data_IF_801287624994
#
_entry.id   IF_801287624994
#
_cell.length_a   1.000
_cell.length_b   1.000
_cell.length_c   1.000
_cell.angle_alpha   90.00
_cell.angle_beta   90.00
_cell.angle_gamma   90.00
#
_symmetry.space_group_name_H-M   'P 1'
#
loop_
_entity.id
_entity.type
_entity.pdbx_description
1 polymer ?
#
# COMPACT_ATOMS: atom_id res chain seq x y z
N UNK A 1 13.04 8.94 10.15
CA UNK A 1 12.77 7.01 9.69
C UNK A 1 12.03 7.78 7.95
N UNK A 2 11.98 6.79 7.35
CA UNK A 2 11.71 6.78 6.10
C UNK A 2 10.23 5.62 5.67
N UNK A 3 9.41 5.75 5.23
CA UNK A 3 8.41 4.95 4.91
C UNK A 3 8.77 4.67 3.04
N UNK A 4 8.53 3.45 2.58
CA UNK A 4 8.88 3.09 1.13
C UNK A 4 6.99 2.61 0.73
N UNK A 5 6.52 3.08 -0.18
CA UNK A 5 5.77 3.26 -0.88
C UNK A 5 5.61 2.49 -2.19
N UNK A 6 5.04 1.15 -2.23
CA UNK A 6 5.23 0.73 -3.17
C UNK A 6 3.82 0.87 -3.81
N UNK A 7 3.53 1.38 -4.81
CA UNK A 7 1.82 1.89 -5.94
C UNK A 7 1.85 1.34 -7.17
N UNK A 8 1.10 0.87 -7.54
CA UNK A 8 0.62 0.65 -9.01
C UNK A 8 -0.54 1.87 -9.04
N UNK A 9 -0.24 2.47 -10.19
CA UNK A 9 -1.17 3.32 -10.75
C UNK A 9 -1.66 3.25 -12.40
N UNK A 10 -2.76 3.59 -12.97
CA UNK A 10 -2.76 4.28 -14.59
C UNK A 10 -3.91 3.62 -14.92
N UNK A 11 -3.97 3.78 -16.54
CA UNK A 11 -5.01 3.64 -17.31
C UNK A 11 -5.31 2.27 -17.21
N UNK A 12 -6.21 1.60 -16.55
CA UNK A 12 -6.40 0.32 -16.89
C UNK A 12 -7.00 -0.11 -14.79
N UNK A 13 -5.74 0.18 -14.42
CA UNK A 13 -5.90 -0.02 -12.61
C UNK A 13 -6.30 1.02 -11.95
N UNK A 14 -6.48 2.26 -12.28
CA UNK A 14 -7.30 3.11 -11.88
C UNK A 14 -5.84 4.31 -10.68
N UNK A 15 -6.67 5.15 -9.97
CA UNK A 15 -5.52 5.61 -8.97
C UNK A 15 -5.82 5.31 -7.15
N UNK A 16 -6.90 4.44 -7.12
CA UNK A 16 -7.32 4.42 -6.13
C UNK A 16 -5.70 3.30 -5.04
N UNK A 17 -4.98 2.91 -5.17
CA UNK A 17 -3.67 2.42 -4.49
C UNK A 17 -2.78 3.41 -4.37
N UNK A 18 -2.82 4.31 -5.64
CA UNK A 18 -2.09 5.45 -5.21
C UNK A 18 -2.15 6.39 -4.41
N UNK A 19 -3.79 6.71 -4.44
CA UNK A 19 -4.70 7.78 -3.65
C UNK A 19 -4.56 7.46 -2.05
N UNK A 20 -4.31 6.17 -2.06
CA UNK A 20 -4.18 5.63 -0.56
C UNK A 20 -3.00 5.77 0.00
N UNK A 21 -2.28 5.21 -0.60
CA UNK A 21 -0.35 5.53 -0.23
C UNK A 21 -0.17 7.01 0.07
N UNK A 22 -0.70 8.04 -0.91
CA UNK A 22 -0.49 9.65 -0.64
C UNK A 22 -1.24 10.17 0.07
N UNK A 23 -2.40 9.71 1.08
CA UNK A 23 -3.09 9.60 2.47
C UNK A 23 -2.50 9.04 3.72
N UNK A 24 -1.70 7.87 3.65
CA UNK A 24 -0.50 7.60 4.17
C UNK A 24 0.40 8.55 4.77
N UNK A 25 0.75 8.65 3.05
CA UNK A 25 2.31 9.42 3.60
C UNK A 25 2.04 11.05 3.78
N UNK A 26 0.57 11.20 3.91
CA UNK A 26 0.55 13.01 3.95
C UNK A 26 0.07 12.68 5.71
N UNK A 27 -0.32 12.03 6.39
CA UNK A 27 -0.19 11.70 7.78
C UNK A 27 0.90 11.37 8.27
N UNK A 28 2.05 10.26 7.33
CA UNK A 28 3.39 10.02 8.00
C UNK A 28 4.16 11.77 8.26
N UNK A 29 4.30 12.58 6.90
CA UNK A 29 4.73 13.56 6.61
C UNK A 29 4.48 14.59 8.07
N UNK A 30 2.89 14.37 8.54
CA UNK A 30 2.81 15.11 9.80
C UNK A 30 3.22 14.63 10.85
N UNK A 31 3.81 13.53 10.73
CA UNK A 31 4.44 13.23 12.09
C UNK A 31 6.01 12.95 11.93
N UNK A 32 6.60 13.61 11.09
CA UNK A 32 7.79 13.51 10.74
C UNK A 32 8.82 12.86 10.16
N UNK A 33 7.93 11.80 9.28
CA UNK A 33 8.49 10.69 8.56
C UNK A 33 8.28 11.38 7.12
N UNK A 34 9.62 10.76 6.29
CA UNK A 34 9.74 11.16 5.03
C UNK A 34 9.27 9.72 4.47
N UNK A 35 8.39 10.23 3.35
CA UNK A 35 7.46 9.29 2.69
C UNK A 35 8.47 8.62 1.57
N UNK A 36 8.82 8.30 0.95
CA UNK A 36 9.64 7.64 -0.40
C UNK A 36 8.46 7.04 -1.59
N UNK A 37 8.67 7.27 -2.95
CA UNK A 37 7.43 6.32 -3.28
C UNK A 37 8.56 5.20 -4.60
N UNK A 38 8.12 4.22 -4.75
CA UNK A 38 8.55 3.05 -6.12
C UNK A 38 7.35 3.08 -6.88
N UNK A 39 7.24 3.84 -8.15
CA UNK A 39 6.32 3.57 -8.97
C UNK A 39 6.70 3.27 -10.41
N UNK A 40 5.83 2.96 -11.08
CA UNK A 40 6.23 2.55 -12.81
C UNK A 40 5.64 4.06 -13.39
N UNK A 41 6.77 4.22 -14.18
CA UNK A 41 6.81 5.13 -15.44
C UNK A 41 5.29 6.15 -15.71
N UNK A 42 4.17 5.40 -15.71
CA UNK A 42 2.87 6.13 -15.80
C UNK A 42 2.60 6.71 -14.47
N UNK A 43 2.77 6.35 -13.63
CA UNK A 43 2.47 6.69 -12.59
C UNK A 43 3.02 8.22 -11.69
N UNK A 44 4.38 8.81 -12.28
CA UNK A 44 5.01 10.07 -11.77
C UNK A 44 4.31 11.16 -11.84
N UNK A 45 3.68 11.38 -13.15
CA UNK A 45 2.95 12.63 -13.56
C UNK A 45 2.19 12.78 -12.67
N UNK A 46 1.45 11.94 -11.74
CA UNK A 46 0.27 11.94 -10.53
C UNK A 46 1.24 12.25 -9.26
N UNK A 47 2.12 11.56 -9.12
CA UNK A 47 3.20 11.81 -8.22
C UNK A 47 3.72 13.34 -8.00
N UNK A 48 4.56 13.55 -8.99
CA UNK A 48 5.31 15.10 -9.18
C UNK A 48 4.28 16.02 -9.05
N UNK A 49 3.36 15.72 -9.81
CA UNK A 49 2.21 17.38 -9.31
C UNK A 49 1.48 17.13 -7.48
N UNK A 50 1.71 16.25 -7.55
CA UNK A 50 1.57 16.21 -5.49
C UNK A 50 2.24 15.93 -4.46
N UNK A 51 3.77 15.74 -4.84
CA UNK A 51 4.76 15.49 -3.88
C UNK A 51 6.07 15.46 -5.47
N UNK A 52 6.30 16.44 -5.43
CA UNK A 52 7.57 16.67 -6.45
C UNK A 52 8.72 16.32 -6.13
N UNK A 53 9.28 16.13 -4.39
CA UNK A 53 10.64 15.90 -3.96
C UNK A 53 10.45 14.49 -3.87
N UNK A 54 9.76 13.59 -4.56
CA UNK A 54 9.86 11.94 -4.17
C UNK A 54 9.56 11.47 -5.10
N UNK A 55 10.37 10.89 -6.16
CA UNK A 55 11.08 10.39 -6.59
C UNK A 55 12.23 9.49 -6.54
N UNK A 56 11.82 8.08 -6.59
CA UNK A 56 13.06 7.19 -6.70
C UNK A 56 13.70 6.86 -7.76
N UNK A 57 14.95 7.11 -8.11
CA UNK A 57 15.50 6.61 -8.78
C UNK A 57 16.39 5.12 -8.01
N UNK A 58 16.36 3.91 -8.45
CA UNK A 58 16.91 3.34 -7.93
C UNK A 58 18.16 3.31 -7.38
N UNK A 59 18.79 4.28 -7.94
CA UNK A 59 20.26 4.78 -7.24
C UNK A 59 20.55 5.04 -5.83
N UNK A 60 19.09 5.23 -5.06
CA UNK A 60 19.09 5.59 -4.04
C UNK A 60 19.11 4.73 -2.75
N UNK A 61 18.96 3.66 -3.23
CA UNK A 61 18.53 2.57 -2.38
C UNK A 61 19.76 2.35 -1.73
N UNK A 62 21.27 3.00 -0.90
CA UNK A 62 22.24 3.04 -0.77
C UNK A 62 21.69 3.79 0.85
N UNK A 63 20.85 4.01 0.95
CA UNK A 63 20.23 5.10 2.40
C UNK A 63 19.36 4.50 2.84
N UNK A 64 18.55 3.50 2.18
CA UNK A 64 17.31 3.14 2.94
C UNK A 64 17.20 1.99 3.93
N UNK A 65 18.50 1.57 4.36
CA UNK A 65 18.45 0.52 5.22
C UNK A 65 17.95 1.32 6.12
N UNK A 66 16.86 0.53 6.84
CA UNK A 66 15.49 0.37 8.38
C UNK A 66 14.58 1.58 7.90
N UNK A 67 13.97 1.18 6.76
CA UNK A 67 12.97 1.39 6.23
C UNK A 67 11.36 0.77 6.62
N UNK A 68 10.20 0.95 6.77
CA UNK A 68 8.85 -0.06 6.52
C UNK A 68 8.58 0.51 5.03
N UNK A 69 8.72 -0.83 4.49
CA UNK A 69 7.84 -0.40 2.76
C UNK A 69 5.91 -1.15 3.29
N UNK A 70 5.21 -0.22 2.74
CA UNK A 70 3.89 -0.55 2.36
C UNK A 70 3.76 -0.95 1.04
N UNK A 71 3.22 -1.83 0.63
CA UNK A 71 3.08 -2.72 -0.19
C UNK A 71 1.30 -2.75 -1.16
N UNK A 72 1.08 -1.94 -1.70
CA UNK A 72 -0.56 -1.63 -2.31
C UNK A 72 -0.61 -1.47 -3.91
N UNK A 73 -0.32 -3.32 -4.18
CA UNK A 73 -0.54 -3.45 -5.54
C UNK A 73 -1.52 -4.52 -6.01
N UNK A 74 -2.26 -4.67 -5.10
CA UNK A 74 -3.31 -5.78 -4.96
C UNK A 74 -4.38 -5.91 -6.26
N UNK A 75 -3.63 -6.61 -7.60
CA UNK A 75 -4.12 -6.23 -8.40
C UNK A 75 -4.09 -7.52 -9.96
N UNK A 76 -5.40 -8.24 -10.46
CA UNK A 76 -5.47 -9.27 -11.49
C UNK A 76 -3.71 -9.56 -12.43
N UNK A 77 -3.88 -7.59 -12.87
CA UNK A 77 -2.21 -7.25 -13.79
C UNK A 77 -1.05 -7.92 -12.94
N UNK A 78 -0.83 -7.60 -12.31
CA UNK A 78 0.21 -7.83 -11.07
C UNK A 78 0.64 -9.34 -10.78
N UNK A 79 -0.79 -10.47 -10.40
CA UNK A 79 -0.26 -11.37 -10.01
C UNK A 79 -0.52 -12.35 -11.63
N UNK A 80 -1.07 -12.27 -12.72
CA UNK A 80 -0.77 -12.36 -14.31
C UNK A 80 0.82 -12.55 -14.03
N UNK A 81 1.35 -11.60 -13.91
CA UNK A 81 3.09 -11.57 -13.96
C UNK A 81 4.13 -11.98 -12.76
N UNK A 82 3.82 -12.85 -11.91
CA UNK A 82 4.28 -13.34 -10.38
C UNK A 82 5.92 -12.66 -10.50
N UNK A 83 6.78 -13.06 -11.75
CA UNK A 83 8.20 -12.94 -11.63
C UNK A 83 8.15 -11.32 -11.54
N UNK A 84 7.52 -10.78 -11.80
CA UNK A 84 7.35 -9.03 -11.41
C UNK A 84 7.33 -8.86 -10.19
N UNK A 85 5.94 -9.74 -9.74
CA UNK A 85 5.86 -9.71 -7.84
C UNK A 85 6.80 -10.24 -7.01
N UNK A 86 7.48 -11.06 -7.91
CA UNK A 86 8.89 -11.89 -7.03
C UNK A 86 9.78 -10.84 -7.05
N UNK A 87 10.17 -9.90 -8.37
CA UNK A 87 11.40 -9.38 -8.41
C UNK A 87 10.92 -7.86 -7.28
N UNK A 88 9.64 -7.46 -7.16
CA UNK A 88 9.40 -6.29 -6.32
C UNK A 88 9.96 -6.83 -5.38
N UNK A 89 9.16 -7.82 -4.52
CA UNK A 89 9.48 -8.00 -3.03
C UNK A 89 10.77 -8.18 -2.76
N UNK A 90 11.84 -9.28 -3.50
CA UNK A 90 13.04 -9.00 -3.35
C UNK A 90 13.62 -7.92 -2.96
N UNK A 91 13.32 -6.50 -4.16
CA UNK A 91 13.98 -5.36 -3.89
C UNK A 91 13.48 -4.79 -2.69
N UNK A 92 12.53 -4.48 -2.03
CA UNK A 92 11.54 -4.20 -1.57
C UNK A 92 12.40 -4.92 -0.02
N UNK A 93 12.29 -6.30 0.31
CA UNK A 93 12.83 -6.86 1.13
C UNK A 93 14.32 -6.75 1.41
N UNK A 94 15.17 -6.34 0.32
CA UNK A 94 17.01 -5.92 0.45
C UNK A 94 16.67 -4.16 1.30
N UNK A 95 15.37 -3.01 1.30
CA UNK A 95 15.57 -1.83 1.76
C UNK A 95 14.59 -1.85 2.86
N UNK A 96 13.62 -2.91 3.00
CA UNK A 96 12.39 -2.21 3.75
C UNK A 96 12.93 -3.89 5.31
N UNK A 97 12.72 -3.38 6.72
CA UNK A 97 13.31 -4.22 7.73
C UNK A 97 11.78 -4.81 8.11
N UNK A 98 10.63 -4.28 7.65
CA UNK A 98 9.09 -4.49 7.78
C UNK A 98 8.65 -4.31 6.30
N UNK A 99 7.90 -5.00 6.07
CA UNK A 99 6.86 -5.10 4.91
C UNK A 99 5.42 -5.08 5.25
N UNK A 100 4.41 -4.03 5.21
CA UNK A 100 2.93 -3.78 5.62
C UNK A 100 2.84 -3.85 3.84
N UNK A 101 1.36 -5.01 3.45
CA UNK A 101 1.03 -5.53 2.32
C UNK A 101 -0.35 -4.79 2.73
N UNK A 102 -1.18 -4.04 1.38
CA UNK A 102 -2.50 -3.47 1.20
C UNK A 102 -3.44 -4.20 0.49
N UNK A 103 -4.02 -5.37 1.21
CA UNK A 103 -4.90 -6.03 0.33
C UNK A 103 -5.98 -5.57 -0.31
N UNK A 104 -6.92 -6.15 -1.74
CA UNK A 104 -7.77 -6.36 -1.89
C UNK A 104 -8.44 -7.49 -1.16
N UNK A 105 -10.04 -7.20 -1.66
CA UNK A 105 -11.11 -8.31 -1.27
C UNK A 105 -11.01 -9.17 -2.71
N UNK A 106 -11.31 -10.50 -2.62
CA UNK A 106 -12.07 -11.51 -3.40
C UNK A 106 -11.36 -12.16 -4.64
N UNK A 107 -11.33 -11.67 -5.85
CA UNK A 107 -10.59 -12.28 -7.00
C UNK A 107 -8.94 -12.06 -7.15
N UNK A 108 -8.83 -10.07 -6.01
CA UNK A 108 -8.22 -8.85 -6.51
C UNK A 108 -7.19 -9.35 -4.91
N UNK A 109 -7.48 -10.09 -4.12
CA UNK A 109 -6.88 -10.42 -2.82
C UNK A 109 -5.85 -11.07 -2.85
N UNK A 110 -4.48 -10.64 -1.87
CA UNK A 110 -3.17 -11.25 -2.26
C UNK A 110 -3.39 -12.98 -1.02
N UNK A 111 -4.89 -13.31 -0.55
CA UNK A 111 -5.15 -14.63 -0.20
C UNK A 111 -4.31 -15.40 -0.23
N UNK A 112 -4.07 -16.08 -1.33
CA UNK A 112 -3.79 -17.28 -1.71
C UNK A 112 -2.11 -17.22 -2.28
N UNK A 113 -1.72 -16.36 -2.52
CA UNK A 113 -0.05 -15.96 -2.57
C UNK A 113 0.61 -15.50 -0.97
N UNK A 114 -0.10 -15.33 -0.03
CA UNK A 114 0.23 -14.94 0.95
C UNK A 114 1.63 -15.48 1.99
N UNK A 115 0.84 -17.26 2.00
CA UNK A 115 1.25 -17.58 2.88
C UNK A 115 3.73 -17.94 2.09
N UNK A 116 3.52 -17.69 0.31
CA UNK A 116 4.97 -17.33 0.44
C UNK A 116 5.40 -15.77 -0.15
N UNK A 117 4.76 -14.77 0.53
CA UNK A 117 4.70 -13.32 0.63
C UNK A 117 5.55 -13.03 1.82
N UNK A 118 6.68 -12.95 2.21
CA UNK A 118 7.34 -12.62 3.51
C UNK A 118 6.76 -10.98 4.14
N UNK A 119 5.63 -11.08 4.40
CA UNK A 119 4.93 -9.83 4.70
C UNK A 119 4.91 -9.53 6.60
N UNK A 120 5.27 -9.15 6.94
CA UNK A 120 4.96 -8.97 8.46
C UNK A 120 3.72 -8.34 9.35
N UNK A 121 3.10 -7.85 8.12
CA UNK A 121 2.08 -7.48 8.54
C UNK A 121 0.58 -7.60 6.88
N UNK A 122 -0.49 -7.34 7.60
CA UNK A 122 -1.34 -7.44 5.87
C UNK A 122 -2.93 -6.43 6.48
N UNK A 123 -2.86 -5.76 5.43
CA UNK A 123 -4.23 -4.70 5.89
C UNK A 123 -5.19 -4.72 5.01
N UNK A 124 -5.88 -5.31 5.25
CA UNK A 124 -7.86 -5.33 4.43
C UNK A 124 -8.72 -4.49 5.03
N UNK A 125 -8.52 -3.17 4.48
CA UNK A 125 -9.39 -1.78 4.28
C UNK A 125 -10.52 -1.54 4.47
N UNK A 126 -11.37 -2.73 4.28
CA UNK A 126 -12.79 -3.33 3.64
C UNK A 126 -13.89 -4.01 4.81
N UNK A 127 -15.25 -3.61 4.35
CA UNK A 127 -16.31 -3.96 4.82
C UNK A 127 -16.41 -5.57 4.40
N UNK A 128 -16.08 -6.77 5.14
CA UNK A 128 -16.02 -8.40 4.13
C UNK A 128 -15.00 -8.78 4.58
N UNK A 129 -13.67 -7.93 4.95
CA UNK A 129 -12.66 -8.42 4.72
C UNK A 129 -12.67 -9.48 5.86
N UNK A 130 -12.00 -10.65 5.65
CA UNK A 130 -11.42 -11.90 6.24
C UNK A 130 -10.25 -11.81 6.61
N UNK A 131 -9.74 -12.42 8.14
CA UNK A 131 -8.57 -12.73 8.28
C UNK A 131 -7.89 -14.29 7.33
N UNK A 132 -7.02 -14.22 6.86
CA UNK A 132 -6.24 -15.49 6.86
C UNK A 132 -5.49 -16.10 7.38
N UNK A 133 -5.17 -17.77 7.19
CA UNK A 133 -5.15 -18.51 8.61
C UNK A 133 -4.11 -19.21 7.36
N UNK A 134 -2.68 -19.59 8.03
CA UNK A 134 -1.31 -20.32 7.52
C UNK A 134 -0.54 -18.90 7.00
N UNK A 135 -1.21 -17.72 7.57
CA UNK A 135 0.34 -17.32 7.49
C UNK A 135 0.72 -16.50 9.25
N UNK A 136 1.95 -15.79 9.05
CA UNK A 136 3.00 -15.19 10.19
C UNK A 136 2.25 -14.13 10.07
N UNK A 137 1.66 -13.15 9.14
CA UNK A 137 1.79 -11.51 9.42
C UNK A 137 0.65 -11.72 10.47
N UNK A 138 0.96 -10.10 10.92
CA UNK A 138 -0.23 -9.76 12.09
C UNK A 138 -1.33 -9.31 10.67
N UNK A 139 -2.65 -9.56 11.41
CA UNK A 139 -3.74 -9.23 10.08
C UNK A 139 -4.39 -8.07 11.07
N UNK A 140 -4.54 -6.83 10.10
CA UNK A 140 -5.79 -5.70 10.44
C UNK A 140 -6.64 -5.55 9.37
N UNK A 141 -8.10 -5.85 9.86
CA UNK A 141 -9.03 -6.28 9.29
C UNK A 141 -10.31 -5.64 9.08
N UNK A 142 -10.65 -4.89 8.51
CA UNK A 142 -12.15 -4.33 9.04
C UNK A 142 -11.81 -2.81 8.23
N UNK A 143 -13.13 -2.13 8.09
CA UNK A 143 -13.52 -0.26 7.73
C UNK A 143 -12.75 0.09 8.75
N UNK A 144 -12.62 -0.06 9.80
CA UNK A 144 -11.91 0.70 11.04
C UNK A 144 -10.19 0.89 10.35
N UNK A 145 -9.50 0.04 9.57
CA UNK A 145 -8.36 0.26 8.72
C UNK A 145 -8.59 1.11 7.74
N UNK A 146 -9.59 1.57 7.36
CA UNK A 146 -9.86 2.41 5.80
C UNK A 146 -8.96 3.59 5.92
N UNK A 147 -8.35 3.54 4.68
CA UNK A 147 -7.41 4.64 4.57
C UNK A 147 -7.80 5.62 3.92
N UNK A 148 -8.29 6.55 4.08
CA UNK A 148 -8.90 8.14 4.00
C UNK A 148 -7.95 9.04 3.60
N UNK A 149 -8.15 10.20 2.81
CA UNK A 149 -7.75 11.16 3.28
C UNK A 149 -8.19 12.12 3.79
N UNK A 150 -6.72 13.22 4.64
CA UNK A 150 -7.48 13.87 5.59
C UNK A 150 -8.36 14.89 5.52
N UNK A 151 -8.52 15.59 4.53
CA UNK A 151 -9.97 15.99 4.26
C UNK A 151 -10.99 15.51 4.68
N UNK A 152 -11.19 13.94 4.81
CA UNK A 152 -12.68 13.10 5.76
C UNK A 152 -12.61 13.32 7.18
N UNK A 153 -11.64 13.99 7.92
CA UNK A 153 -10.87 13.56 9.52
C UNK A 153 -12.11 14.32 10.25
N UNK A 154 -12.67 15.39 9.84
CA UNK A 154 -13.28 16.30 10.34
C UNK A 154 -15.37 15.63 9.67
N UNK A 155 -15.39 14.84 8.91
CA UNK A 155 -16.72 14.67 8.45
C UNK A 155 -17.32 13.86 9.49
N UNK A 156 -18.84 14.37 9.60
CA UNK A 156 -19.52 13.80 10.66
C UNK A 156 -20.13 11.84 9.77
N UNK A 157 -20.25 11.34 10.88
CA UNK A 157 -19.97 9.94 10.72
C UNK A 157 -21.60 9.64 10.32
N UNK A 158 -21.77 9.40 9.12
CA UNK A 158 -23.41 9.35 8.41
C UNK A 158 -23.73 8.04 9.31
N UNK A 159 -24.99 8.07 9.77
CA UNK A 159 -25.85 7.07 10.45
C UNK A 159 -26.91 6.76 9.22
N UNK A 160 -26.76 5.26 9.34
CA UNK A 160 -27.55 4.79 8.59
C UNK A 160 -28.78 4.55 9.03
N UNK A 161 -30.04 5.06 8.69
CA UNK A 161 -31.20 5.07 9.54
C UNK A 161 -31.48 3.62 9.31
N UNK A 162 -31.70 2.26 9.68
CA UNK A 162 -31.95 1.25 9.87
C UNK A 162 -33.89 1.03 9.52
N UNK A 163 -34.36 1.53 8.56
CA UNK A 163 -35.59 1.44 8.00
C UNK A 163 -35.27 -0.28 8.08
N UNK A 164 -35.83 -1.12 9.07
CA UNK A 164 -37.00 -2.63 8.98
C UNK A 164 -37.97 -2.92 7.84
#
# INVERSE_FOLDING_TARGET
MKLLFCAIAGRGVGYGHLNRCLSIAECARIHGLEAVFLVRRQGYAAIDAAWPSVILDLSFVGEAARTIAILDVAHPSVFSRLSDLDALLQTVGKLAHRLVAIDSLGRHSFAAALPAIPVDAVVIPYVGGAAFSGTSATMLVGPEYAVLSPDYANIPTRRINETA
#
